data_IF_518864886152
#
_entry.id   IF_518864886152
#
_cell.length_a   1.000
_cell.length_b   1.000
_cell.length_c   1.000
_cell.angle_alpha   90.00
_cell.angle_beta   90.00
_cell.angle_gamma   90.00
#
_symmetry.space_group_name_H-M   'P 1'
#
loop_
_entity.id
_entity.type
_entity.pdbx_description
1 polymer ?
#
# COMPACT_ATOMS: atom_id res chain seq x y z
N UNK A 1 -63.16 -25.10 -46.87
CA UNK A 1 -64.98 -24.36 -47.10
C UNK A 1 -64.87 -24.92 -46.15
N UNK A 2 -65.40 -23.68 -44.88
CA UNK A 2 -66.72 -23.03 -44.75
C UNK A 2 -66.14 -22.65 -43.19
N UNK A 3 -66.79 -21.51 -43.14
CA UNK A 3 -66.24 -20.44 -41.71
C UNK A 3 -67.27 -20.40 -40.85
N UNK A 4 -67.17 -19.10 -39.89
CA UNK A 4 -67.46 -18.50 -38.86
C UNK A 4 -67.62 -19.15 -37.65
N UNK A 5 -67.57 -18.16 -37.06
CA UNK A 5 -67.76 -16.68 -36.29
C UNK A 5 -67.45 -15.74 -35.30
N UNK A 6 -67.03 -14.37 -35.35
CA UNK A 6 -66.78 -13.32 -34.74
C UNK A 6 -67.88 -13.47 -33.51
N UNK A 7 -67.38 -13.60 -32.39
CA UNK A 7 -68.15 -12.13 -31.22
C UNK A 7 -67.41 -12.05 -29.63
N UNK A 8 -66.75 -10.81 -29.60
CA UNK A 8 -66.46 -11.07 -28.17
C UNK A 8 -67.50 -10.66 -27.22
N UNK A 9 -67.52 -11.09 -25.76
CA UNK A 9 -68.34 -10.67 -25.11
C UNK A 9 -67.27 -10.00 -23.56
N UNK A 10 -67.60 -8.31 -23.86
CA UNK A 10 -67.65 -7.99 -22.87
C UNK A 10 -68.13 -8.12 -21.15
N UNK A 11 -67.68 -7.87 -20.87
CA UNK A 11 -68.58 -7.55 -19.10
C UNK A 11 -68.14 -8.98 -17.75
N UNK A 12 -67.37 -8.75 -16.64
CA UNK A 12 -67.55 -8.12 -15.56
C UNK A 12 -66.39 -7.88 -14.82
N UNK A 13 -66.56 -6.55 -14.20
CA UNK A 13 -66.30 -5.97 -12.83
C UNK A 13 -66.65 -6.46 -11.77
N UNK A 14 -65.76 -6.90 -10.90
CA UNK A 14 -66.22 -6.75 -9.31
C UNK A 14 -64.33 -6.82 -8.51
N UNK A 15 -64.45 -6.32 -7.87
CA UNK A 15 -63.00 -6.20 -7.05
C UNK A 15 -62.20 -4.85 -6.39
N UNK A 16 -62.94 -4.61 -5.59
CA UNK A 16 -62.19 -3.44 -4.46
C UNK A 16 -61.21 -4.00 -3.48
N UNK A 17 -59.74 -3.89 -3.70
CA UNK A 17 -58.88 -3.85 -2.73
C UNK A 17 -57.80 -2.70 -2.77
N UNK A 18 -58.25 -1.38 -2.31
CA UNK A 18 -57.09 -0.30 -1.91
C UNK A 18 -55.83 -1.01 -0.67
N UNK A 19 -55.04 -1.55 -1.30
CA UNK A 19 -53.58 -1.80 -0.54
C UNK A 19 -52.47 -0.89 -1.37
N UNK A 20 -52.89 0.34 -0.58
CA UNK A 20 -51.91 1.78 -0.45
C UNK A 20 -50.43 1.46 0.25
N UNK A 21 -50.17 0.14 -0.67
CA UNK A 21 -48.68 0.47 0.24
C UNK A 21 -47.64 1.20 -0.49
N UNK A 22 -47.63 2.39 0.28
CA UNK A 22 -46.36 3.61 0.43
C UNK A 22 -45.06 3.15 0.50
N UNK A 23 -44.51 2.47 -0.22
CA UNK A 23 -42.70 2.18 0.43
C UNK A 23 -42.38 3.28 -0.98
N UNK A 24 -41.93 4.31 0.19
CA UNK A 24 -40.41 5.09 -0.39
C UNK A 24 -39.11 4.29 -0.38
N UNK A 25 -38.96 4.00 -1.52
CA UNK A 25 -37.58 3.20 -1.20
C UNK A 25 -36.97 3.95 -0.68
N UNK A 26 -36.18 3.74 0.75
CA UNK A 26 -35.31 4.40 1.19
C UNK A 26 -33.87 4.10 0.42
N UNK A 27 -33.31 4.74 -0.51
CA UNK A 27 -31.75 4.51 -0.89
C UNK A 27 -31.14 5.64 0.61
N UNK A 28 -30.62 4.75 1.33
CA UNK A 28 -29.96 4.89 2.44
C UNK A 28 -28.83 4.30 2.39
N UNK A 29 -28.02 3.65 1.40
CA UNK A 29 -26.62 3.19 1.33
C UNK A 29 -25.88 3.87 0.70
N UNK A 30 -25.48 5.38 1.39
CA UNK A 30 -23.91 5.48 1.28
C UNK A 30 -23.44 4.57 1.81
N UNK A 31 -22.12 4.66 1.17
CA UNK A 31 -21.13 3.62 1.56
C UNK A 31 -20.39 3.95 2.44
N UNK A 32 -20.91 3.11 3.67
CA UNK A 32 -19.96 3.69 4.75
C UNK A 32 -18.09 4.14 4.76
N UNK A 33 -17.71 4.86 4.01
CA UNK A 33 -16.79 5.43 4.32
C UNK A 33 -15.99 5.17 5.99
N UNK A 34 -15.56 4.06 6.13
CA UNK A 34 -15.07 4.26 7.65
C UNK A 34 -15.81 2.36 8.00
N UNK A 35 -14.64 1.60 6.74
CA UNK A 35 -14.15 0.54 7.01
C UNK A 35 -12.45 1.35 7.70
N UNK A 36 -12.40 1.67 8.73
CA UNK A 36 -10.65 1.64 9.59
C UNK A 36 -10.44 -0.29 9.09
N UNK A 37 -9.78 -0.49 8.09
CA UNK A 37 -9.47 -1.76 8.77
C UNK A 37 -8.84 -1.83 9.90
N UNK A 38 -9.21 -2.84 11.05
CA UNK A 38 -8.66 -2.98 11.92
C UNK A 38 -6.85 -3.23 11.88
N UNK A 39 -6.12 -2.05 11.94
CA UNK A 39 -4.93 -2.05 11.96
C UNK A 39 -3.99 -3.27 12.45
N UNK A 40 -3.95 -4.40 10.92
CA UNK A 40 -3.20 -5.44 11.83
C UNK A 40 -1.76 -4.72 12.70
N UNK A 41 -1.87 -5.26 14.18
CA UNK A 41 -0.41 -4.46 14.12
C UNK A 41 0.64 -5.15 13.78
N UNK A 42 1.13 -6.22 13.06
CA UNK A 42 1.74 -6.70 12.63
C UNK A 42 2.03 -6.04 10.90
N UNK A 43 1.30 -4.93 10.92
CA UNK A 43 1.61 -4.55 9.28
C UNK A 43 2.24 -2.97 9.50
N UNK A 44 3.59 -2.75 8.55
CA UNK A 44 4.47 -1.81 8.36
C UNK A 44 3.45 -0.86 7.57
N UNK A 45 3.40 0.27 8.08
CA UNK A 45 2.69 1.56 7.23
C UNK A 45 4.14 2.54 6.58
N UNK A 46 4.68 1.62 5.61
CA UNK A 46 5.42 2.21 4.78
C UNK A 46 5.44 3.88 3.79
N UNK A 47 4.17 3.85 4.00
CA UNK A 47 3.82 4.86 3.31
C UNK A 47 4.01 6.00 4.09
N UNK A 48 3.74 6.04 4.89
CA UNK A 48 4.00 7.04 6.46
C UNK A 48 5.06 7.76 6.56
N UNK A 49 6.19 6.70 6.27
CA UNK A 49 7.43 7.21 6.19
C UNK A 49 7.66 7.85 5.07
N UNK A 50 7.17 8.24 3.70
CA UNK A 50 7.81 8.78 2.89
C UNK A 50 8.17 10.34 3.06
N UNK A 51 8.92 11.26 2.44
CA UNK A 51 9.42 12.34 2.61
C UNK A 51 9.88 12.73 4.09
N UNK A 52 9.92 11.49 4.78
CA UNK A 52 10.85 11.66 6.19
C UNK A 52 12.03 11.59 6.53
N UNK A 53 12.81 12.03 6.95
CA UNK A 53 14.64 12.08 7.32
C UNK A 53 14.74 11.06 7.91
N UNK A 54 15.97 10.12 7.57
CA UNK A 54 16.67 9.33 7.97
C UNK A 54 16.52 8.84 9.94
N UNK A 55 16.79 10.50 10.39
CA UNK A 55 16.50 10.29 12.05
C UNK A 55 14.78 10.30 12.17
N UNK A 56 13.90 10.25 11.61
CA UNK A 56 12.45 10.44 11.45
C UNK A 56 12.16 8.53 11.46
N UNK A 57 12.50 8.02 10.12
CA UNK A 57 12.79 6.97 10.27
C UNK A 57 13.36 5.67 11.34
N UNK A 58 14.46 6.57 12.01
CA UNK A 58 14.74 5.35 12.99
C UNK A 58 14.05 5.64 13.99
N UNK A 59 12.97 6.61 14.36
CA UNK A 59 12.04 6.80 15.42
C UNK A 59 11.25 5.77 15.32
N UNK A 60 11.15 5.72 13.84
CA UNK A 60 9.40 5.14 13.57
C UNK A 60 10.29 3.26 13.61
N UNK A 61 11.16 2.77 13.16
CA UNK A 61 11.28 2.11 12.92
C UNK A 61 12.42 0.54 13.49
N UNK A 62 12.98 2.07 14.64
CA UNK A 62 13.94 1.31 15.64
C UNK A 62 15.24 1.27 15.28
N UNK A 63 15.66 0.58 15.97
CA UNK A 63 17.96 0.97 15.71
C UNK A 63 18.05 0.03 14.96
N UNK A 64 18.74 0.52 13.77
CA UNK A 64 19.32 0.18 12.61
C UNK A 64 20.11 -1.47 12.91
N UNK A 65 20.80 -2.26 12.10
CA UNK A 65 21.23 -3.66 12.49
C UNK A 65 22.78 -3.49 12.45
N UNK A 66 23.26 -1.93 11.83
CA UNK A 66 24.65 -1.87 11.42
C UNK A 66 25.03 -1.06 13.02
N UNK A 67 26.16 -1.65 13.30
CA UNK A 67 27.03 -1.10 14.63
C UNK A 67 27.90 0.23 14.05
N UNK A 68 28.45 0.66 15.66
CA UNK A 68 29.33 1.56 15.19
C UNK A 68 30.48 1.24 14.83
N UNK A 69 31.03 0.14 14.53
CA UNK A 69 32.37 -0.73 14.36
C UNK A 69 32.47 -1.52 13.03
N UNK A 70 30.90 -1.29 12.22
CA UNK A 70 31.39 -1.82 11.06
C UNK A 70 31.81 -0.95 9.94
N UNK A 71 32.43 -1.35 9.16
CA UNK A 71 33.16 -0.43 7.89
C UNK A 71 32.05 -0.02 7.09
N UNK A 72 30.58 -0.12 7.22
CA UNK A 72 29.75 0.27 6.83
C UNK A 72 29.11 0.71 8.22
N UNK A 73 29.42 1.36 8.74
CA UNK A 73 28.70 2.16 10.16
C UNK A 73 27.49 2.76 9.61
N UNK A 74 26.56 2.82 10.89
CA UNK A 74 25.29 3.74 11.37
C UNK A 74 25.13 5.22 10.46
N UNK A 75 26.91 5.63 10.29
CA UNK A 75 26.88 7.06 10.04
C UNK A 75 28.57 6.71 9.29
N UNK A 76 28.65 7.46 8.02
CA UNK A 76 29.89 7.63 7.55
C UNK A 76 31.00 8.42 8.33
N UNK A 77 32.16 7.86 8.40
CA UNK A 77 32.94 8.32 8.82
C UNK A 77 33.63 9.72 7.70
N UNK A 78 34.12 10.53 8.47
CA UNK A 78 34.29 12.01 8.08
C UNK A 78 35.36 11.78 6.88
N UNK A 79 36.12 11.11 6.87
CA UNK A 79 36.88 10.45 5.13
C UNK A 79 35.75 10.16 4.38
N UNK A 80 34.85 9.22 4.46
CA UNK A 80 33.78 8.40 3.75
C UNK A 80 33.08 9.86 3.38
N UNK A 81 32.31 10.47 4.52
CA UNK A 81 31.46 11.62 3.73
C UNK A 81 32.47 12.71 2.68
N UNK A 82 33.50 12.91 3.46
CA UNK A 82 34.58 13.83 2.06
C UNK A 82 34.37 12.87 0.55
N UNK A 83 34.56 12.03 0.55
CA UNK A 83 34.96 11.25 -0.60
C UNK A 83 33.51 10.98 -1.57
N UNK A 84 32.30 9.92 -0.58
CA UNK A 84 31.24 9.86 -1.07
C UNK A 84 30.25 11.29 -1.21
N UNK A 85 30.31 12.22 -0.75
CA UNK A 85 29.76 13.32 0.02
C UNK A 85 28.32 12.67 0.64
N UNK A 86 28.04 11.85 1.40
CA UNK A 86 27.05 11.14 2.23
C UNK A 86 26.33 10.49 1.20
N UNK A 87 26.46 10.26 -0.24
CA UNK A 87 25.76 9.91 -1.04
C UNK A 87 25.54 8.18 -0.51
N UNK A 88 24.43 7.54 -1.08
CA UNK A 88 23.84 6.02 -0.76
C UNK A 88 24.39 5.07 0.41
N UNK A 89 24.02 5.92 1.29
CA UNK A 89 24.49 5.38 2.90
C UNK A 89 22.89 4.31 3.17
N UNK A 90 23.35 3.40 3.80
CA UNK A 90 22.57 2.13 3.77
C UNK A 90 22.23 1.83 5.78
N UNK A 91 20.98 1.77 5.81
CA UNK A 91 20.61 1.26 7.23
C UNK A 91 19.28 0.19 7.34
N UNK A 92 19.71 -0.95 7.59
CA UNK A 92 19.19 -2.03 7.62
C UNK A 92 18.09 -1.86 9.09
N UNK A 93 16.70 -2.43 9.05
CA UNK A 93 15.71 -2.50 9.92
C UNK A 93 15.03 -3.57 9.84
N UNK A 94 15.17 -4.55 11.45
CA UNK A 94 13.81 -5.23 11.62
C UNK A 94 12.86 -4.96 12.39
N UNK A 95 11.79 -5.30 11.75
CA UNK A 95 10.25 -4.06 12.00
C UNK A 95 9.32 -5.11 12.10
N UNK A 96 8.69 -5.89 12.70
CA UNK A 96 7.27 -6.53 12.61
C UNK A 96 7.67 -8.29 11.86
N UNK A 97 8.77 -8.99 11.90
CA UNK A 97 9.39 -10.04 11.71
C UNK A 97 9.64 -9.70 9.86
N UNK A 98 9.98 -8.17 9.68
CA UNK A 98 10.55 -7.73 8.19
C UNK A 98 11.43 -7.15 7.82
N UNK A 99 12.55 -7.45 7.32
CA UNK A 99 13.68 -6.64 7.22
C UNK A 99 13.75 -5.24 6.33
N UNK A 100 13.62 -4.12 6.34
CA UNK A 100 13.77 -2.79 5.51
C UNK A 100 15.17 -2.35 5.66
N UNK A 101 15.25 -2.20 3.96
CA UNK A 101 16.58 -1.63 3.83
C UNK A 101 16.43 0.07 3.71
N UNK A 102 16.93 0.99 4.20
CA UNK A 102 16.71 2.09 3.36
C UNK A 102 18.07 2.75 3.35
N UNK A 103 17.84 3.16 2.07
CA UNK A 103 18.79 3.79 1.43
C UNK A 103 18.88 5.69 1.79
N UNK A 104 19.71 6.50 1.74
CA UNK A 104 19.74 7.77 1.83
C UNK A 104 20.98 8.81 2.06
N UNK A 105 20.92 9.93 2.02
CA UNK A 105 21.99 10.59 1.83
C UNK A 105 22.44 11.17 3.12
N UNK A 106 23.69 10.99 3.74
CA UNK A 106 23.89 11.33 5.17
C UNK A 106 24.51 12.41 5.65
N UNK A 107 24.57 13.65 3.97
CA UNK A 107 24.82 14.64 4.01
C UNK A 107 23.25 15.73 4.30
N UNK A 108 22.74 15.14 3.68
CA UNK A 108 21.26 16.38 3.64
C UNK A 108 20.12 15.23 4.70
N UNK A 109 20.61 14.32 4.93
CA UNK A 109 19.37 13.29 5.69
C UNK A 109 18.43 12.92 4.94
N UNK A 110 18.44 12.96 3.25
CA UNK A 110 17.05 12.90 3.30
C UNK A 110 16.87 11.12 2.60
N UNK A 111 16.21 10.36 2.84
CA UNK A 111 15.87 9.49 2.40
C UNK A 111 15.47 9.00 0.79
N UNK A 112 16.29 8.26 0.00
CA UNK A 112 16.38 8.06 -1.46
C UNK A 112 15.34 7.39 -1.68
N UNK A 113 15.20 5.78 -1.09
CA UNK A 113 14.48 4.91 -1.28
C UNK A 113 14.42 3.80 -0.10
N UNK A 114 13.49 2.75 0.20
CA UNK A 114 13.30 2.02 1.35
C UNK A 114 12.87 0.60 0.67
N UNK A 115 13.77 -0.73 0.98
CA UNK A 115 13.29 -1.45 -0.13
C UNK A 115 12.83 -2.52 1.15
N UNK A 116 11.68 -3.27 0.93
CA UNK A 116 11.49 -4.03 2.20
C UNK A 116 11.31 -5.82 1.47
N UNK A 117 12.46 -6.08 2.16
CA UNK A 117 13.06 -7.45 1.45
C UNK A 117 11.94 -8.88 1.69
N UNK A 118 11.89 -9.76 0.70
CA UNK A 118 11.11 -11.00 0.14
C UNK A 118 11.14 -11.35 -1.47
N UNK A 119 10.05 -12.42 -1.66
CA UNK A 119 10.54 -12.89 -2.50
C UNK A 119 8.58 -13.11 -3.37
N UNK A 120 7.70 -12.87 -2.61
CA UNK A 120 6.86 -12.73 -3.18
C UNK A 120 5.99 -11.14 -3.02
N UNK A 121 5.88 -10.31 -4.25
CA UNK A 121 5.26 -9.21 -4.29
C UNK A 121 3.84 -8.82 -3.76
N UNK A 122 3.35 -9.60 -3.61
CA UNK A 122 1.84 -9.45 -3.11
C UNK A 122 1.60 -9.41 -2.14
N UNK A 123 2.22 -10.11 -0.91
CA UNK A 123 2.59 -10.40 0.09
C UNK A 123 3.45 -9.25 0.83
N UNK A 124 4.53 -8.87 0.44
CA UNK A 124 5.04 -7.45 0.35
C UNK A 124 4.47 -6.61 0.60
N UNK A 125 3.42 -6.11 -0.71
CA UNK A 125 2.56 -4.98 -0.93
C UNK A 125 1.86 -4.80 0.63
N UNK A 126 1.32 -5.81 0.21
CA UNK A 126 -0.03 -6.20 1.87
C UNK A 126 0.29 -5.82 2.83
N UNK A 127 1.92 -5.93 3.37
CA UNK A 127 2.91 -6.02 4.66
C UNK A 127 3.30 -4.77 5.02
N UNK A 128 3.80 -4.17 3.86
CA UNK A 128 4.50 -2.88 4.12
C UNK A 128 3.03 -1.82 3.57
N UNK A 129 1.82 -2.11 3.34
CA UNK A 129 0.67 -1.00 3.52
C UNK A 129 1.16 -0.44 2.03
N UNK A 130 1.23 -0.84 0.67
CA UNK A 130 1.96 -0.25 -0.19
C UNK A 130 0.97 -0.60 -0.79
N UNK A 131 0.71 0.54 -2.21
CA UNK A 131 -0.35 0.98 -3.32
C UNK A 131 0.30 1.46 -4.00
N UNK A 132 -0.03 0.43 -5.46
CA UNK A 132 0.62 0.88 -6.89
C UNK A 132 0.34 2.01 -7.52
N UNK A 133 -0.95 2.69 -7.41
CA UNK A 133 -1.36 4.20 -7.72
C UNK A 133 -1.12 5.09 -6.71
N UNK A 134 -0.29 4.70 -5.22
CA UNK A 134 0.06 6.29 -4.34
C UNK A 134 0.51 7.74 -5.14
N UNK A 135 0.09 8.63 -5.35
CA UNK A 135 0.52 9.74 -5.37
C UNK A 135 1.43 10.09 -4.98
N UNK A 136 2.52 9.84 -3.74
CA UNK A 136 3.63 10.19 -3.39
C UNK A 136 4.74 9.27 -3.57
N UNK A 137 4.94 8.09 -4.03
CA UNK A 137 5.73 7.23 -3.91
C UNK A 137 5.08 6.29 -5.15
N UNK A 138 6.63 5.18 -5.71
CA UNK A 138 6.29 4.28 -6.63
C UNK A 138 6.85 3.62 -5.92
N UNK A 139 6.33 2.09 -6.48
CA UNK A 139 6.82 0.93 -5.84
C UNK A 139 7.28 0.10 -6.77
N UNK A 140 8.79 -0.24 -7.22
CA UNK A 140 9.30 -1.27 -7.72
C UNK A 140 9.62 -2.15 -7.90
N UNK A 141 9.58 -3.86 -8.39
CA UNK A 141 10.37 -4.99 -8.20
C UNK A 141 11.30 -5.17 -8.06
N UNK A 142 12.51 -5.42 -6.99
CA UNK A 142 13.52 -5.62 -6.84
C UNK A 142 14.01 -6.78 -7.19
N UNK A 143 14.53 -7.34 -8.25
CA UNK A 143 14.83 -8.67 -9.13
C UNK A 143 16.36 -9.26 -8.51
N UNK A 144 15.95 -10.49 -8.09
CA UNK A 144 16.81 -11.43 -7.37
C UNK A 144 18.03 -11.75 -8.31
N UNK A 145 18.92 -11.30 -7.96
CA UNK A 145 20.33 -11.23 -8.74
C UNK A 145 20.80 -12.53 -8.92
N UNK A 146 20.24 -13.80 -8.57
CA UNK A 146 20.50 -14.86 -9.08
C UNK A 146 19.38 -15.58 -9.73
N UNK A 147 18.42 -14.58 -10.17
CA UNK A 147 17.10 -15.40 -10.51
C UNK A 147 16.67 -13.94 -11.42
N UNK A 148 16.68 -13.55 -12.28
CA UNK A 148 15.79 -12.76 -12.70
C UNK A 148 14.55 -12.45 -12.81
N UNK A 149 13.97 -13.75 -12.78
CA UNK A 149 12.63 -14.09 -12.96
C UNK A 149 11.92 -13.88 -11.58
N UNK A 150 12.79 -13.86 -10.63
CA UNK A 150 12.23 -13.44 -9.28
C UNK A 150 12.16 -12.48 -8.46
N UNK A 151 11.89 -11.70 -7.75
CA UNK A 151 12.28 -10.70 -7.06
C UNK A 151 13.01 -11.15 -5.23
N UNK A 152 13.67 -10.00 -5.14
CA UNK A 152 14.22 -9.93 -3.74
C UNK A 152 13.51 -9.46 -2.76
N UNK A 153 12.91 -8.09 -3.26
CA UNK A 153 11.76 -7.58 -2.48
C UNK A 153 11.17 -6.64 -3.73
N UNK A 154 10.39 -5.90 -2.64
CA UNK A 154 10.18 -4.29 -3.43
C UNK A 154 10.58 -2.92 -2.77
N UNK A 155 10.58 -2.17 -3.67
CA UNK A 155 11.60 -0.99 -3.61
C UNK A 155 10.67 0.10 -3.26
N UNK A 156 9.84 0.95 -2.50
CA UNK A 156 9.45 2.32 -2.32
C UNK A 156 10.32 3.29 -2.77
N UNK A 157 10.18 4.50 -3.28
CA UNK A 157 10.57 5.57 -4.15
C UNK A 157 9.99 6.73 -3.75
N UNK A 158 10.09 7.78 -2.98
CA UNK A 158 9.18 9.17 -3.41
C UNK A 158 9.51 9.43 -4.65
N UNK A 159 8.27 10.15 -4.78
CA UNK A 159 8.17 10.80 -5.99
C UNK A 159 8.60 12.65 -6.31
N UNK A 160 9.03 13.20 -5.59
CA UNK A 160 9.58 14.12 -4.63
C UNK A 160 10.57 14.26 -3.93
#
# INVERSE_FOLDING_TARGET
MRPFRYLPLVLLLSGFAACTGSQNASENSAPKVGQGTAANPSQLDLPSLVGKNIDQVRRALGTPQEGKDEPIGLEPTAAQMKSTKGADWINTFEKNGSTIVVTFNAKSRKVLDMVLIGSDEDELMRRGNLVMTAPEYIVLPVPDPKRPAAISGVRMVSRR
#
